data_IF_761879908518
#
_entry.id   IF_761879908518
#
_cell.length_a   1.000
_cell.length_b   1.000
_cell.length_c   1.000
_cell.angle_alpha   90.00
_cell.angle_beta   90.00
_cell.angle_gamma   90.00
#
_symmetry.space_group_name_H-M   'P 1'
#
loop_
_entity.id
_entity.type
_entity.pdbx_description
1 polymer ?
#
# COMPACT_ATOMS: atom_id res chain seq x y z
N UNK A 1 -22.88 -28.02 -5.96
CA UNK A 1 -23.38 -28.87 -4.18
C UNK A 1 -21.79 -29.26 -3.57
N UNK A 2 -22.03 -30.67 -2.53
CA UNK A 2 -20.81 -30.89 -1.87
C UNK A 2 -20.06 -31.43 -3.09
N UNK A 3 -20.55 -32.50 -4.12
CA UNK A 3 -19.32 -33.34 -4.84
C UNK A 3 -18.87 -32.22 -5.93
N UNK A 4 -19.92 -31.08 -6.67
CA UNK A 4 -19.26 -30.56 -7.13
C UNK A 4 -17.95 -29.42 -6.49
N UNK A 5 -18.07 -29.43 -5.36
CA UNK A 5 -16.95 -28.77 -4.54
C UNK A 5 -15.79 -29.44 -4.09
N UNK A 6 -16.08 -30.66 -3.61
CA UNK A 6 -15.04 -31.48 -3.75
C UNK A 6 -14.17 -31.70 -4.81
N UNK A 7 -14.91 -31.68 -6.43
CA UNK A 7 -14.51 -31.68 -7.66
C UNK A 7 -13.66 -30.21 -7.76
N UNK A 8 -14.12 -29.00 -7.43
CA UNK A 8 -13.61 -28.10 -7.83
C UNK A 8 -12.64 -27.61 -7.33
N UNK A 9 -12.64 -27.73 -5.90
CA UNK A 9 -11.58 -27.92 -4.72
C UNK A 9 -10.51 -28.79 -4.80
N UNK A 10 -10.61 -29.99 -5.42
CA UNK A 10 -9.79 -31.06 -5.85
C UNK A 10 -9.34 -31.63 -4.11
N UNK A 11 -11.00 -32.20 -4.12
CA UNK A 11 -10.13 -32.49 -2.22
C UNK A 11 -11.21 -33.18 -1.94
N UNK A 12 -10.93 -34.19 -0.81
CA UNK A 12 -12.21 -35.38 -0.41
C UNK A 12 -13.72 -34.53 -0.34
N UNK A 13 -14.29 -35.52 -0.43
CA UNK A 13 -16.21 -35.11 -0.16
C UNK A 13 -16.41 -35.37 1.25
N UNK A 14 -15.82 -35.77 2.37
CA UNK A 14 -15.60 -36.14 3.87
C UNK A 14 -15.00 -34.37 4.29
N UNK A 15 -13.89 -34.12 3.96
CA UNK A 15 -13.30 -33.12 4.15
C UNK A 15 -14.29 -31.42 3.38
N UNK A 16 -14.92 -31.61 2.84
CA UNK A 16 -15.86 -30.02 2.02
C UNK A 16 -16.97 -30.12 3.08
N UNK A 17 -16.90 -31.49 3.79
CA UNK A 17 -18.20 -31.50 4.05
C UNK A 17 -18.34 -30.97 5.61
N UNK A 18 -17.20 -31.37 6.07
CA UNK A 18 -16.62 -30.68 7.60
C UNK A 18 -16.50 -29.23 7.34
N UNK A 19 -15.28 -28.53 6.30
CA UNK A 19 -15.49 -27.53 6.39
C UNK A 19 -16.88 -26.67 6.01
N UNK A 20 -18.34 -27.02 5.33
CA UNK A 20 -19.49 -26.80 5.19
C UNK A 20 -20.32 -26.57 6.42
N UNK A 21 -19.71 -27.63 7.14
CA UNK A 21 -20.75 -27.44 8.21
C UNK A 21 -20.03 -26.68 9.41
N UNK A 22 -18.50 -26.23 10.04
CA UNK A 22 -18.19 -25.14 9.86
C UNK A 22 -18.69 -23.76 9.66
N UNK A 23 -18.87 -23.69 8.54
CA UNK A 23 -19.36 -22.23 7.77
C UNK A 23 -20.76 -21.90 7.85
N UNK A 24 -21.56 -23.09 7.80
CA UNK A 24 -23.06 -23.32 8.18
C UNK A 24 -23.12 -23.05 9.97
N UNK A 25 -22.42 -23.78 10.63
CA UNK A 25 -22.41 -22.68 12.37
C UNK A 25 -22.21 -21.75 12.66
N UNK A 26 -21.02 -21.17 11.96
CA UNK A 26 -20.50 -19.81 11.80
C UNK A 26 -21.88 -18.83 11.12
N UNK A 27 -22.56 -18.89 10.48
CA UNK A 27 -23.64 -18.87 9.35
C UNK A 27 -23.24 -17.71 8.14
N UNK A 28 -21.90 -18.68 7.78
CA UNK A 28 -21.42 -18.15 6.45
C UNK A 28 -21.71 -18.72 5.30
N UNK A 29 -22.35 -20.10 5.57
CA UNK A 29 -22.96 -20.80 4.75
C UNK A 29 -24.34 -21.09 4.94
N UNK A 30 -25.37 -21.33 3.85
CA UNK A 30 -26.42 -21.53 3.90
C UNK A 30 -27.00 -22.76 3.62
N UNK A 31 -27.47 -23.62 4.02
CA UNK A 31 -27.48 -25.17 3.40
C UNK A 31 -29.13 -25.51 2.76
N UNK A 32 -29.14 -25.98 2.09
CA UNK A 32 -30.89 -26.79 1.55
C UNK A 32 -30.85 -28.13 1.04
N UNK A 33 -31.67 -29.30 1.24
CA UNK A 33 -31.66 -30.28 1.09
C UNK A 33 -32.69 -30.24 -0.35
N UNK A 34 -32.16 -30.51 -1.71
CA UNK A 34 -33.05 -30.41 -3.03
C UNK A 34 -32.71 -32.11 -3.62
N UNK A 35 -34.11 -32.17 -3.78
CA UNK A 35 -33.61 -34.09 -4.49
C UNK A 35 -32.68 -33.55 -6.01
N UNK A 36 -31.93 -34.69 -5.97
CA UNK A 36 -30.69 -34.46 -7.28
C UNK A 36 -31.00 -35.79 -8.06
N UNK A 37 -30.32 -35.95 -9.05
CA UNK A 37 -30.28 -36.77 -10.00
C UNK A 37 -30.11 -38.61 -9.33
N UNK A 38 -29.10 -38.66 -7.95
CA UNK A 38 -29.22 -39.67 -7.38
C UNK A 38 -29.62 -39.26 -5.86
N UNK A 39 -30.99 -38.98 -5.88
CA UNK A 39 -30.95 -39.05 -4.26
C UNK A 39 -31.02 -37.28 -3.36
N UNK A 40 -31.52 -37.11 -2.22
CA UNK A 40 -31.02 -35.71 -1.65
C UNK A 40 -29.84 -35.19 -2.01
N UNK A 41 -29.28 -34.15 -2.14
CA UNK A 41 -28.29 -33.72 -2.65
C UNK A 41 -28.27 -31.80 -1.69
N UNK A 42 -27.09 -31.84 -0.71
CA UNK A 42 -27.19 -30.21 -0.08
C UNK A 42 -26.52 -29.43 -1.06
N UNK A 43 -27.23 -28.74 -1.19
CA UNK A 43 -26.94 -27.49 -2.31
C UNK A 43 -26.56 -26.59 -0.73
N UNK A 44 -25.58 -25.55 -1.23
CA UNK A 44 -24.94 -24.75 -0.94
C UNK A 44 -24.75 -23.89 -0.81
N UNK A 45 -25.32 -22.18 -0.05
CA UNK A 45 -25.04 -21.05 -1.06
C UNK A 45 -24.48 -20.06 0.50
N UNK A 46 -23.56 -18.91 -0.30
CA UNK A 46 -22.79 -17.99 0.50
C UNK A 46 -24.56 -17.30 1.64
N UNK A 47 -24.14 -17.05 2.55
CA UNK A 47 -25.00 -15.75 2.99
C UNK A 47 -25.12 -14.49 2.99
N UNK A 48 -23.64 -14.13 3.01
CA UNK A 48 -23.56 -12.92 2.53
C UNK A 48 -22.85 -13.01 1.56
N UNK A 49 -22.75 -11.20 0.78
CA UNK A 49 -22.24 -10.89 -0.57
C UNK A 49 -20.94 -10.02 -0.14
N UNK A 50 -20.50 -9.90 1.25
CA UNK A 50 -19.55 -9.33 1.55
C UNK A 50 -18.58 -9.69 2.83
N UNK A 51 -17.74 -9.06 3.06
CA UNK A 51 -16.74 -9.47 4.44
C UNK A 51 -16.20 -8.27 4.73
N UNK A 52 -15.93 -7.63 5.84
CA UNK A 52 -15.50 -6.81 6.29
C UNK A 52 -14.68 -7.33 7.79
N UNK A 53 -13.41 -7.67 8.04
CA UNK A 53 -12.76 -8.22 9.13
C UNK A 53 -12.33 -6.68 9.54
N UNK A 54 -11.94 -6.30 10.77
CA UNK A 54 -11.78 -5.01 11.56
C UNK A 54 -11.52 -5.62 12.70
N UNK A 55 -9.94 -5.51 12.95
CA UNK A 55 -9.32 -5.60 14.77
C UNK A 55 -9.35 -4.37 15.07
N UNK A 56 -10.06 -4.33 16.45
CA UNK A 56 -10.04 -3.31 17.41
C UNK A 56 -8.74 -3.48 18.45
N UNK A 57 -7.73 -3.17 18.91
CA UNK A 57 -7.12 -3.83 19.73
C UNK A 57 -7.43 -2.99 20.65
N UNK A 58 -8.06 -3.72 22.24
CA UNK A 58 -8.45 -2.94 23.73
C UNK A 58 -7.97 -2.01 24.53
N UNK A 59 -6.85 -1.68 24.36
CA UNK A 59 -5.84 -0.48 24.65
C UNK A 59 -4.08 -0.51 23.92
N UNK A 60 -4.27 -0.03 23.03
CA UNK A 60 -2.98 0.79 22.81
C UNK A 60 -2.96 1.96 23.51
N UNK A 61 -1.74 2.29 23.76
CA UNK A 61 -1.39 3.93 23.95
C UNK A 61 -2.29 4.67 22.81
N UNK A 62 -2.62 5.63 22.94
CA UNK A 62 -2.91 6.32 21.76
C UNK A 62 -1.80 6.49 20.70
N UNK A 63 -1.85 6.09 19.78
CA UNK A 63 -1.17 5.49 18.41
C UNK A 63 -2.07 6.48 17.54
N UNK A 64 -1.61 7.49 17.68
CA UNK A 64 -2.04 8.20 16.66
C UNK A 64 -1.20 8.52 15.34
N UNK A 65 -2.19 8.69 14.36
CA UNK A 65 -1.29 8.51 12.55
C UNK A 65 -1.66 10.08 12.24
N UNK A 66 -0.56 10.54 11.55
CA UNK A 66 -0.70 11.68 10.98
C UNK A 66 -0.79 10.92 9.03
N UNK A 67 -1.33 11.33 8.75
CA UNK A 67 -1.71 10.45 7.23
C UNK A 67 -1.77 12.14 5.98
N UNK A 68 -0.53 12.31 5.49
CA UNK A 68 -0.27 13.34 4.31
C UNK A 68 -0.09 12.16 2.90
N UNK A 69 -0.83 12.59 1.94
CA UNK A 69 -1.06 12.27 0.60
C UNK A 69 -0.45 13.26 -0.37
N UNK A 70 0.88 12.98 -1.24
CA UNK A 70 1.61 13.34 -1.54
C UNK A 70 1.32 13.23 -3.65
N UNK A 71 0.58 14.04 -4.30
CA UNK A 71 0.19 13.66 -5.78
C UNK A 71 1.27 12.92 -6.58
N UNK A 72 1.28 12.06 -7.09
CA UNK A 72 2.36 11.77 -8.07
C UNK A 72 3.63 12.41 -8.70
N UNK A 73 3.20 13.67 -9.29
CA UNK A 73 3.46 14.64 -9.91
C UNK A 73 4.24 15.61 -9.63
N UNK A 74 4.08 15.71 -8.27
CA UNK A 74 4.75 16.94 -6.90
C UNK A 74 5.91 16.46 -6.57
N UNK A 75 7.19 15.74 -7.35
CA UNK A 75 8.21 14.85 -6.93
C UNK A 75 9.20 16.62 -6.84
N UNK A 76 10.05 16.74 -5.52
CA UNK A 76 11.20 17.54 -5.98
C UNK A 76 12.11 17.20 -6.68
N UNK A 77 12.98 16.56 -6.89
CA UNK A 77 14.34 15.63 -7.57
C UNK A 77 13.57 14.48 -8.33
N UNK A 78 14.22 14.40 -9.49
CA UNK A 78 14.15 13.12 -10.69
C UNK A 78 15.16 13.11 -11.56
N UNK A 79 15.01 11.89 -11.89
CA UNK A 79 16.47 11.15 -12.93
C UNK A 79 15.77 10.57 -13.60
N UNK A 80 14.60 10.54 -14.42
CA UNK A 80 14.25 9.71 -15.89
C UNK A 80 15.21 9.11 -16.31
N UNK A 81 14.97 8.55 -17.04
CA UNK A 81 15.74 7.49 -17.78
C UNK A 81 14.74 6.52 -18.88
N UNK A 82 14.41 6.84 -20.67
CA UNK A 82 13.45 6.29 -21.30
C UNK A 82 13.93 4.30 -21.38
N UNK A 83 12.65 3.78 -21.51
CA UNK A 83 11.65 5.04 -21.91
C UNK A 83 10.50 5.04 -20.66
N UNK A 84 10.01 6.28 -20.88
CA UNK A 84 9.75 7.33 -19.89
C UNK A 84 8.40 8.53 -20.29
N UNK A 85 7.64 8.80 -19.13
CA UNK A 85 6.84 9.74 -19.64
C UNK A 85 5.77 10.05 -18.54
N UNK A 86 4.83 10.58 -18.33
CA UNK A 86 4.04 11.47 -17.72
C UNK A 86 2.26 11.24 -18.44
N UNK A 87 1.40 11.24 -17.52
CA UNK A 87 -0.04 11.19 -17.72
C UNK A 87 -0.95 12.08 -16.70
N UNK A 88 -2.03 12.82 -17.03
CA UNK A 88 -2.81 12.71 -16.56
C UNK A 88 -4.30 12.22 -16.86
N UNK A 89 -4.81 12.93 -16.11
CA UNK A 89 -6.55 12.63 -16.77
C UNK A 89 -7.64 12.70 -18.08
N UNK A 90 -6.81 13.80 -18.51
CA UNK A 90 -6.96 14.25 -19.88
C UNK A 90 -6.13 13.78 -21.36
N UNK A 91 -4.71 13.46 -20.94
CA UNK A 91 -3.82 13.58 -22.07
C UNK A 91 -2.37 13.16 -21.38
N UNK A 92 -1.14 12.61 -21.85
CA UNK A 92 -0.06 12.78 -22.00
C UNK A 92 0.14 14.06 -21.85
N UNK A 93 1.50 14.32 -20.48
CA UNK A 93 1.93 15.48 -20.21
C UNK A 93 3.66 15.65 -21.13
N UNK A 94 3.67 16.35 -22.09
CA UNK A 94 4.98 16.72 -22.64
C UNK A 94 5.18 15.92 -23.70
N UNK A 95 6.36 15.30 -23.97
CA UNK A 95 6.30 14.44 -25.05
C UNK A 95 7.09 12.81 -24.44
N UNK A 96 6.65 11.47 -25.33
CA UNK A 96 7.03 10.45 -25.00
C UNK A 96 8.61 10.31 -25.01
N UNK A 97 9.27 9.65 -24.07
CA UNK A 97 10.90 9.24 -23.83
C UNK A 97 11.52 10.13 -24.09
N UNK A 98 11.08 11.63 -23.82
CA UNK A 98 11.77 12.71 -23.20
C UNK A 98 11.82 12.94 -22.13
N UNK A 99 13.16 12.82 -21.21
CA UNK A 99 13.11 13.27 -19.77
C UNK A 99 12.85 14.57 -19.49
N UNK A 100 12.83 15.70 -20.26
CA UNK A 100 12.41 16.54 -20.23
C UNK A 100 11.23 17.10 -19.72
N UNK A 101 10.44 16.08 -20.19
CA UNK A 101 8.62 16.44 -19.82
C UNK A 101 8.52 16.15 -18.22
N UNK A 102 9.62 15.59 -17.73
CA UNK A 102 9.46 15.41 -16.22
C UNK A 102 9.93 17.07 -15.67
N UNK A 103 9.46 18.46 -16.47
CA UNK A 103 10.34 19.28 -15.80
C UNK A 103 9.12 20.48 -16.22
N UNK A 104 8.39 19.86 -17.05
CA UNK A 104 7.05 20.64 -17.56
C UNK A 104 6.17 20.68 -15.75
N UNK A 105 5.64 22.08 -16.37
CA UNK A 105 4.79 22.72 -14.86
C UNK A 105 3.85 21.94 -14.86
N UNK A 106 2.88 21.10 -15.81
CA UNK A 106 2.10 20.32 -16.07
C UNK A 106 2.13 19.21 -15.27
N UNK A 107 3.29 18.87 -15.48
CA UNK A 107 3.65 17.83 -14.13
C UNK A 107 2.57 17.82 -13.02
N UNK A 108 2.41 18.91 -12.04
CA UNK A 108 1.25 18.77 -11.16
C UNK A 108 0.33 18.30 -11.41
N UNK A 109 -0.55 17.47 -12.20
CA UNK A 109 -1.77 17.48 -12.49
C UNK A 109 -1.22 15.96 -12.75
N UNK A 110 -0.29 15.02 -13.00
CA UNK A 110 0.01 13.83 -13.33
C UNK A 110 -0.50 12.47 -12.56
N UNK A 111 -1.11 11.87 -12.79
CA UNK A 111 -1.96 10.66 -12.35
C UNK A 111 -1.05 9.50 -12.94
N UNK A 112 -0.16 9.38 -13.48
CA UNK A 112 0.62 8.07 -13.94
C UNK A 112 2.14 9.10 -14.69
N UNK A 113 3.39 8.56 -13.84
CA UNK A 113 4.60 8.27 -14.47
C UNK A 113 5.38 7.11 -14.30
N UNK A 114 6.11 7.59 -15.33
CA UNK A 114 6.65 5.92 -15.88
C UNK A 114 8.27 6.28 -16.28
N UNK A 115 9.03 5.50 -16.12
CA UNK A 115 10.56 5.85 -16.45
C UNK A 115 11.44 3.75 -16.83
N UNK A 116 11.89 3.72 -17.41
CA UNK A 116 12.36 2.20 -17.53
C UNK A 116 13.97 2.10 -16.37
N UNK A 117 14.34 2.96 -16.03
CA UNK A 117 15.53 3.26 -15.17
C UNK A 117 15.69 4.59 -14.63
N UNK A 118 15.91 4.64 -13.38
CA UNK A 118 15.89 5.81 -12.63
C UNK A 118 15.08 5.82 -11.14
N UNK A 119 14.85 7.48 -10.93
CA UNK A 119 14.21 7.28 -9.72
C UNK A 119 13.35 8.74 -9.63
N UNK A 120 11.96 8.89 -8.66
CA UNK A 120 11.48 10.53 -8.18
C UNK A 120 11.91 10.27 -6.68
N UNK A 121 11.82 11.56 -6.29
CA UNK A 121 12.25 11.77 -4.96
C UNK A 121 10.90 13.02 -4.53
N UNK A 122 10.13 12.95 -3.21
CA UNK A 122 9.35 13.28 -2.98
C UNK A 122 9.95 14.04 -1.35
N UNK A 123 9.42 15.03 -1.59
CA UNK A 123 9.74 15.88 0.06
C UNK A 123 8.22 15.70 0.97
N UNK A 124 7.79 15.21 1.77
CA UNK A 124 6.79 15.30 2.44
C UNK A 124 6.63 15.91 3.84
N UNK A 125 5.63 17.49 3.91
CA UNK A 125 5.78 18.19 5.42
C UNK A 125 5.60 16.94 6.53
N UNK A 126 6.13 16.58 7.69
CA UNK A 126 5.77 16.51 8.94
C UNK A 126 5.34 18.05 9.80
N UNK A 127 4.29 17.64 10.19
CA UNK A 127 3.28 18.94 10.93
C UNK A 127 3.69 18.84 12.60
N UNK A 128 4.10 17.35 12.74
CA UNK A 128 3.91 16.59 13.96
C UNK A 128 5.14 17.83 15.16
N UNK A 129 4.21 17.83 16.42
CA UNK A 129 4.57 18.94 17.24
C UNK A 129 5.97 18.19 17.75
N UNK A 130 7.28 19.05 18.30
CA UNK A 130 8.41 18.55 19.32
C UNK A 130 8.18 17.53 20.44
N UNK A 131 6.99 17.44 20.80
CA UNK A 131 6.73 16.57 21.65
C UNK A 131 6.16 15.25 21.29
N UNK A 132 6.31 15.08 20.31
CA UNK A 132 5.89 13.75 20.10
C UNK A 132 6.98 12.52 19.68
N UNK A 133 7.12 10.94 19.44
CA UNK A 133 7.56 10.28 19.23
C UNK A 133 7.25 9.56 18.39
N UNK A 134 8.00 9.57 16.98
CA UNK A 134 7.52 8.33 15.64
C UNK A 134 8.26 7.44 15.98
N UNK A 135 7.47 6.02 15.54
CA UNK A 135 7.71 5.26 16.39
C UNK A 135 7.41 3.64 15.03
N UNK A 136 6.57 4.11 13.87
CA UNK A 136 6.57 3.77 13.17
C UNK A 136 6.03 4.48 11.47
N UNK A 137 6.67 4.08 10.04
CA UNK A 137 6.38 4.93 9.28
C UNK A 137 5.98 3.66 7.99
N UNK A 138 5.16 4.18 6.97
CA UNK A 138 4.60 3.53 6.22
C UNK A 138 4.26 4.25 5.34
N UNK A 139 4.78 3.82 3.73
CA UNK A 139 4.17 4.38 2.43
C UNK A 139 4.06 3.54 2.04
N UNK A 140 2.22 3.84 1.41
CA UNK A 140 1.64 3.22 0.17
C UNK A 140 1.66 3.94 -0.73
N UNK A 141 1.70 3.16 -1.82
CA UNK A 141 1.45 3.59 -3.03
C UNK A 141 1.09 2.26 -4.47
N UNK A 142 0.49 2.89 -5.37
CA UNK A 142 -0.11 1.83 -6.29
C UNK A 142 1.07 1.87 -7.35
N UNK A 143 1.97 0.95 -7.69
CA UNK A 143 3.13 0.42 -8.43
C UNK A 143 3.00 -0.88 -9.35
N UNK A 144 3.67 -0.52 -10.18
CA UNK A 144 4.63 -2.07 -10.72
C UNK A 144 5.87 -1.45 -11.91
N UNK A 145 5.99 -3.06 -12.66
CA UNK A 145 7.26 -2.65 -13.55
C UNK A 145 7.14 -1.92 -14.74
N UNK A 146 7.57 -1.37 -15.43
CA UNK A 146 7.60 -0.54 -16.95
C UNK A 146 7.94 -1.14 -18.18
N UNK A 147 6.91 -1.82 -18.83
CA UNK A 147 7.76 -2.44 -20.12
C UNK A 147 6.87 -1.48 -21.16
N UNK A 148 7.64 -2.17 -22.46
CA UNK A 148 7.29 -1.32 -23.94
C UNK A 148 5.88 -2.08 -23.91
N UNK A 149 4.65 -1.40 -23.79
CA UNK A 149 3.12 -1.60 -23.63
C UNK A 149 3.04 -2.11 -22.50
N UNK A 150 2.48 -3.69 -22.49
CA UNK A 150 2.52 -3.76 -21.01
C UNK A 150 3.27 -5.47 -20.98
N UNK A 151 3.40 -5.70 -20.01
CA UNK A 151 4.26 -7.36 -19.92
C UNK A 151 3.71 -7.91 -18.34
N UNK A 152 2.91 -8.79 -18.57
CA UNK A 152 2.55 -9.12 -17.17
C UNK A 152 4.10 -9.82 -16.72
N UNK A 153 4.97 -10.15 -17.21
CA UNK A 153 6.28 -11.02 -16.84
C UNK A 153 7.28 -10.74 -17.00
N UNK A 154 7.92 -9.16 -16.82
CA UNK A 154 8.45 -8.26 -16.74
C UNK A 154 8.90 -7.54 -15.70
N UNK A 155 9.55 -8.32 -14.78
CA UNK A 155 10.45 -8.24 -13.42
C UNK A 155 11.62 -7.19 -13.59
N UNK A 156 10.64 -6.30 -12.22
CA UNK A 156 11.72 -4.52 -11.87
C UNK A 156 11.85 -5.00 -10.23
N UNK A 157 13.26 -4.32 -9.86
CA UNK A 157 13.38 -4.63 -8.42
C UNK A 157 13.34 -3.14 -8.15
N UNK A 158 11.92 -2.36 -7.80
CA UNK A 158 12.21 -1.24 -7.38
C UNK A 158 12.27 -0.97 -5.57
N UNK A 159 12.93 -0.10 -5.16
CA UNK A 159 13.64 0.47 -4.59
C UNK A 159 13.25 1.70 -3.80
N UNK A 160 12.66 1.31 -2.38
CA UNK A 160 12.38 2.76 -1.75
C UNK A 160 13.61 3.28 -0.12
N UNK A 161 14.00 4.71 -0.58
CA UNK A 161 14.60 5.27 0.74
C UNK A 161 13.78 6.38 1.28
N UNK A 162 14.17 6.58 2.36
CA UNK A 162 13.71 7.68 3.33
C UNK A 162 14.78 7.84 3.88
N UNK A 163 14.52 9.25 3.89
CA UNK A 163 15.93 10.41 4.39
C UNK A 163 17.44 9.78 4.01
N UNK A 164 17.58 9.18 2.43
CA UNK A 164 18.56 8.58 2.16
C UNK A 164 18.85 7.52 2.57
N UNK A 165 18.33 6.92 3.15
CA UNK A 165 18.30 5.66 3.75
C UNK A 165 17.79 4.28 3.11
N UNK A 166 18.39 3.10 2.70
CA UNK A 166 17.53 2.19 1.60
C UNK A 166 16.58 1.60 2.91
N UNK A 167 15.05 1.40 2.62
CA UNK A 167 14.52 1.13 3.40
C UNK A 167 13.81 -0.88 3.13
N UNK A 168 14.12 -0.76 1.43
CA UNK A 168 13.65 -2.53 1.01
C UNK A 168 13.67 -2.16 -0.70
N UNK A 169 13.53 -3.29 -1.13
CA UNK A 169 13.13 -3.26 -2.19
C UNK A 169 12.50 -4.81 -3.15
N UNK A 170 11.19 -3.93 -3.22
CA UNK A 170 10.34 -5.00 -3.88
C UNK A 170 10.44 -5.69 -5.58
N UNK A 171 10.56 -6.58 -5.38
CA UNK A 171 10.55 -7.34 -6.88
C UNK A 171 8.85 -7.12 -7.55
N UNK A 172 8.74 -6.21 -8.29
CA UNK A 172 7.49 -6.69 -9.29
C UNK A 172 7.74 -7.61 -10.04
N UNK A 173 6.67 -8.24 -10.64
CA UNK A 173 6.25 -9.86 -11.49
C UNK A 173 6.23 -8.81 -12.80
N UNK A 174 5.58 -7.75 -13.17
CA UNK A 174 5.21 -7.10 -14.26
C UNK A 174 4.93 -5.89 -14.62
N UNK A 175 4.50 -4.92 -15.73
CA UNK A 175 3.37 -4.52 -16.16
C UNK A 175 2.57 -4.84 -16.47
N UNK A 176 1.55 -4.78 -15.68
CA UNK A 176 0.38 -5.17 -15.86
C UNK A 176 -0.86 -4.85 -16.58
N UNK A 177 -1.30 -5.16 -17.70
CA UNK A 177 -2.20 -4.80 -18.63
C UNK A 177 -3.53 -5.75 -19.18
N UNK A 178 -3.65 -5.86 -20.36
CA UNK A 178 -4.77 -6.98 -20.94
C UNK A 178 -6.06 -6.56 -20.21
N UNK A 179 -6.44 -6.08 -18.91
CA UNK A 179 -7.57 -5.73 -18.54
C UNK A 179 -7.71 -4.30 -17.79
N UNK A 180 -8.42 -3.15 -18.37
CA UNK A 180 -8.30 -2.04 -18.26
C UNK A 180 -8.57 -1.61 -17.15
N UNK A 181 -7.57 -0.43 -15.92
CA UNK A 181 -7.46 0.08 -14.81
C UNK A 181 -8.96 0.55 -14.24
N UNK A 182 -9.21 0.26 -13.53
CA UNK A 182 -10.54 1.20 -12.46
C UNK A 182 -11.10 2.68 -12.96
N UNK A 183 -9.79 3.20 -12.89
CA UNK A 183 -9.27 4.73 -12.86
C UNK A 183 -9.05 5.37 -13.74
N UNK A 184 -8.41 4.82 -15.34
CA UNK A 184 -7.83 4.68 -16.45
C UNK A 184 -9.18 6.15 -17.23
N UNK A 185 -8.61 6.85 -17.62
CA UNK A 185 -9.24 7.87 -18.22
C UNK A 185 -9.79 7.38 -19.76
N UNK A 186 -10.82 7.46 -20.86
CA UNK A 186 -11.30 6.53 -21.73
C UNK A 186 -10.23 7.17 -22.83
N UNK A 187 -9.32 8.08 -22.19
CA UNK A 187 -8.16 8.11 -23.45
C UNK A 187 -7.08 7.43 -23.37
N UNK A 188 -6.82 6.80 -22.55
CA UNK A 188 -5.86 5.94 -21.97
C UNK A 188 -5.83 4.35 -22.96
N UNK A 189 -5.23 4.19 -23.75
CA UNK A 189 -4.89 3.06 -24.61
C UNK A 189 -4.46 1.72 -23.60
N UNK A 190 -5.74 0.74 -24.24
CA UNK A 190 -5.51 -0.77 -23.65
C UNK A 190 -4.14 -1.58 -23.90
N UNK A 191 -3.50 -1.20 -24.61
CA UNK A 191 -2.34 -1.86 -25.34
C UNK A 191 -0.87 -0.80 -24.20
N UNK A 192 -1.37 0.23 -23.21
CA UNK A 192 -0.17 0.28 -21.96
C UNK A 192 -0.72 -0.07 -20.75
N UNK A 193 0.44 0.17 -19.86
CA UNK A 193 0.02 -0.27 -18.58
C UNK A 193 -1.45 0.35 -18.13
N UNK A 194 -1.85 -0.68 -17.39
CA UNK A 194 -3.18 -0.63 -17.14
C UNK A 194 -2.97 -0.15 -15.69
N UNK A 195 -2.70 -0.84 -14.62
CA UNK A 195 -2.38 -0.76 -12.85
C UNK A 195 -1.37 -1.16 -12.53
N UNK A 196 -1.36 -0.77 -11.30
CA UNK A 196 -0.20 -1.69 -10.07
C UNK A 196 -0.59 -2.46 -9.34
N UNK A 197 -0.07 -2.64 -8.13
CA UNK A 197 -0.30 -3.50 -6.74
C UNK A 197 -0.27 -2.60 -5.93
N UNK A 198 -0.96 -2.11 -5.27
CA UNK A 198 -1.45 -1.20 -3.98
C UNK A 198 0.30 -2.14 -2.83
N UNK A 199 1.15 -1.00 -2.60
CA UNK A 199 2.30 -1.90 -2.61
C UNK A 199 2.34 -1.02 -0.70
N UNK A 200 2.64 -1.35 0.68
CA UNK A 200 2.99 -1.14 1.49
C UNK A 200 4.65 -1.53 2.07
N UNK A 201 5.67 -0.25 2.11
CA UNK A 201 6.83 -0.08 2.69
C UNK A 201 6.60 0.56 4.26
N UNK A 202 6.49 -0.49 4.97
CA UNK A 202 7.03 0.01 6.57
C UNK A 202 8.26 -0.38 7.54
N UNK A 203 8.00 0.63 8.10
CA UNK A 203 9.77 0.61 9.28
C UNK A 203 9.21 1.01 10.39
N UNK A 204 9.67 0.19 11.06
CA UNK A 204 9.65 0.03 12.98
C UNK A 204 10.67 0.04 13.99
N UNK A 205 10.45 0.05 14.90
CA UNK A 205 11.80 -0.59 15.61
C UNK A 205 12.40 -1.68 16.17
N UNK A 206 11.41 -3.03 14.87
CA UNK A 206 12.34 -3.62 14.59
C UNK A 206 13.16 -3.92 13.40
N UNK A 207 12.42 -3.31 12.24
CA UNK A 207 12.84 -3.58 10.97
C UNK A 207 12.29 -2.50 10.02
N UNK A 208 12.46 -3.16 8.49
CA UNK A 208 11.66 -2.63 7.69
C UNK A 208 10.86 -3.80 6.64
N UNK A 209 9.69 -3.63 6.43
CA UNK A 209 9.10 -4.74 5.83
C UNK A 209 8.08 -3.77 4.73
N UNK A 210 7.92 -5.14 3.49
CA UNK A 210 7.09 -4.82 2.45
C UNK A 210 6.08 -5.28 2.59
N UNK A 211 4.92 -5.36 2.88
CA UNK A 211 2.87 -6.10 3.06
C UNK A 211 3.26 -6.91 4.42
N UNK A 212 4.19 -6.35 5.38
CA UNK A 212 4.06 -7.08 6.49
C UNK A 212 5.61 -8.05 6.40
N UNK A 213 5.89 -8.76 5.06
CA UNK A 213 7.49 -9.31 5.04
C UNK A 213 8.85 -8.44 5.18
N UNK A 214 9.06 -9.04 6.23
CA UNK A 214 10.55 -8.40 6.30
C UNK A 214 11.79 -8.10 4.99
N UNK A 215 12.15 -6.49 4.88
CA UNK A 215 12.85 -6.54 4.08
C UNK A 215 14.04 -5.98 4.04
N UNK A 216 14.28 -5.31 5.44
CA UNK A 216 15.58 -5.41 5.97
C UNK A 216 15.84 -4.88 7.35
N UNK A 217 17.54 -4.78 8.09
CA UNK A 217 16.79 -4.79 9.66
C UNK A 217 17.06 -3.03 9.41
N UNK A 218 17.03 -1.93 8.70
CA UNK A 218 16.59 -0.56 8.73
C UNK A 218 15.38 -0.47 9.48
N UNK A 219 15.30 -0.11 10.77
CA UNK A 219 14.74 0.89 11.85
C UNK A 219 14.33 2.15 11.69
N UNK A 220 13.36 2.66 12.35
CA UNK A 220 12.67 3.87 12.35
C UNK A 220 13.80 5.33 12.92
N UNK A 221 14.63 4.14 13.73
CA UNK A 221 15.73 5.19 14.48
C UNK A 221 16.77 5.92 13.21
N UNK A 222 17.17 5.18 12.37
CA UNK A 222 18.32 4.70 11.50
C UNK A 222 17.77 5.82 10.34
N UNK A 223 16.11 5.98 10.66
CA UNK A 223 15.77 7.43 9.10
C UNK A 223 16.08 8.74 9.81
N UNK A 224 16.25 8.62 11.08
CA UNK A 224 16.67 10.29 11.41
C UNK A 224 15.34 10.91 11.43
N UNK A 225 14.14 10.23 11.41
CA UNK A 225 12.51 11.23 11.42
C UNK A 225 12.84 12.31 12.67
N UNK A 226 12.47 13.45 12.23
CA UNK A 226 12.22 14.34 13.68
C UNK A 226 11.23 15.25 13.16
N UNK A 227 10.31 15.58 14.15
CA UNK A 227 9.35 16.57 14.37
C UNK A 227 9.96 17.83 13.40
N UNK A 228 8.52 18.26 12.72
CA UNK A 228 9.20 19.69 11.95
C UNK A 228 10.26 19.85 11.06
N UNK A 229 10.67 18.52 10.91
CA UNK A 229 11.44 18.38 9.47
C UNK A 229 10.89 17.49 8.40
N UNK A 230 11.21 18.55 7.15
CA UNK A 230 10.87 17.47 6.18
C UNK A 230 10.92 15.92 5.61
N UNK A 231 10.63 15.06 5.40
CA UNK A 231 11.18 13.63 4.79
C UNK A 231 10.66 13.46 3.53
N UNK A 232 12.13 13.06 3.34
CA UNK A 232 12.46 12.59 1.92
C UNK A 232 12.52 11.12 1.82
N UNK A 233 11.62 11.00 0.61
CA UNK A 233 11.07 9.68 0.11
C UNK A 233 11.77 9.13 -1.25
N UNK A 234 12.53 8.75 -1.45
CA UNK A 234 12.83 8.11 -3.27
C UNK A 234 12.34 6.83 -3.27
N UNK A 235 12.02 6.97 -4.61
CA UNK A 235 11.33 5.54 -5.31
C UNK A 235 11.71 5.58 -6.35
N UNK A 236 12.93 4.40 -7.10
CA UNK A 236 13.26 4.26 -8.23
C UNK A 236 14.07 2.66 -8.12
N UNK A 237 14.72 2.69 -9.72
CA UNK A 237 15.49 1.29 -9.71
C UNK A 237 17.00 1.38 -9.54
N UNK A 238 17.52 0.45 -8.83
CA UNK A 238 19.24 0.64 -8.79
C UNK A 238 19.72 0.46 -9.78
N UNK A 239 20.98 0.85 -10.49
CA UNK A 239 21.89 0.91 -11.64
C UNK A 239 22.20 -0.57 -11.29
N UNK A 240 22.80 -1.31 -10.10
CA UNK A 240 23.10 -2.24 -10.05
C UNK A 240 21.82 -3.69 -9.63
N UNK A 241 20.82 -3.34 -9.73
CA UNK A 241 19.59 -4.49 -9.33
C UNK A 241 19.85 -5.52 -10.57
N UNK A 242 19.71 -6.28 -9.82
CA UNK A 242 19.20 -8.00 -10.57
C UNK A 242 18.07 -7.64 -12.03
N UNK A 243 16.65 -7.20 -11.28
CA UNK A 243 15.92 -6.43 -12.63
C UNK A 243 15.61 -5.23 -12.75
N UNK A 244 16.37 -4.80 -14.09
CA UNK A 244 15.90 -3.58 -14.02
C UNK A 244 15.09 -3.58 -14.99
N UNK A 245 13.66 -3.39 -14.96
CA UNK A 245 12.84 -3.65 -15.49
C UNK A 245 11.70 -2.47 -15.47
N UNK A 246 12.33 -1.31 -14.72
CA UNK A 246 11.67 0.38 -14.49
C UNK A 246 10.72 -0.13 -13.52
N UNK A 247 9.87 1.39 -13.54
CA UNK A 247 8.67 1.53 -12.98
C UNK A 247 7.83 2.37 -13.29
N UNK A 248 6.32 2.03 -12.86
CA UNK A 248 5.29 2.70 -13.16
C UNK A 248 4.45 3.45 -11.37
N UNK A 249 4.17 4.87 -10.91
CA UNK A 249 3.38 5.27 -10.53
C UNK A 249 2.29 5.63 -10.69
N UNK A 250 1.34 5.23 -10.06
CA UNK A 250 -0.24 5.81 -10.08
C UNK A 250 -0.48 6.52 -9.00
N UNK A 251 -1.32 7.72 -9.40
CA UNK A 251 -2.48 8.49 -9.02
C UNK A 251 -3.20 8.49 -8.39
N UNK A 252 -4.16 9.16 -7.96
CA UNK A 252 -5.34 9.00 -7.38
C UNK A 252 -6.60 8.99 -8.70
N UNK A 253 -6.15 9.26 -9.75
CA UNK A 253 -6.84 9.19 -11.10
C UNK A 253 -6.36 8.17 -12.29
N UNK A 254 -5.58 7.33 -11.93
CA UNK A 254 -5.29 5.95 -12.89
C UNK A 254 -4.79 4.92 -12.22
N UNK A 255 -5.12 3.69 -12.89
CA UNK A 255 -4.98 2.19 -12.13
C UNK A 255 -6.39 1.99 -11.79
N UNK A 256 -5.88 1.41 -10.10
CA UNK A 256 -6.99 0.59 -9.36
C UNK A 256 -7.73 1.39 -8.17
N UNK A 257 -6.68 2.00 -7.80
CA UNK A 257 -6.87 2.82 -5.95
C UNK A 257 -7.13 4.27 -6.43
N UNK A 258 -8.41 5.32 -5.79
CA UNK A 258 -8.42 6.05 -5.82
C UNK A 258 -7.45 7.04 -4.16
N UNK A 259 -6.32 7.14 -4.66
CA UNK A 259 -5.02 7.12 -3.83
C UNK A 259 -3.86 7.93 -4.50
N UNK A 260 -3.29 9.12 -4.18
CA UNK A 260 -2.01 9.15 -4.54
C UNK A 260 -0.97 8.29 -3.50
N UNK A 261 0.87 8.53 -3.73
CA UNK A 261 1.28 8.00 -2.41
C UNK A 261 1.12 8.68 -0.89
N UNK A 262 1.03 7.92 -0.70
CA UNK A 262 0.41 8.29 0.92
C UNK A 262 1.74 7.74 2.06
N UNK A 263 2.13 8.98 2.91
CA UNK A 263 2.77 8.72 3.80
C UNK A 263 2.05 8.54 5.26
N UNK A 264 2.21 7.47 5.95
CA UNK A 264 2.02 7.54 7.18
C UNK A 264 2.79 7.07 8.47
N UNK A 265 2.35 8.31 9.32
CA UNK A 265 3.71 8.49 10.88
C UNK A 265 2.27 7.77 11.72
N UNK A 266 2.64 6.98 12.77
CA UNK A 266 2.55 6.52 13.45
C UNK A 266 3.36 6.95 14.50
N UNK A 267 2.99 7.79 15.55
CA UNK A 267 3.39 8.42 16.91
C UNK A 267 2.91 8.66 18.29
N UNK A 268 3.45 8.69 19.07
CA UNK A 268 2.68 9.01 20.34
C UNK A 268 3.53 10.11 21.31
N UNK A 269 2.32 10.37 21.82
CA UNK A 269 2.97 11.98 22.88
C UNK A 269 4.33 11.19 23.81
N UNK A 270 5.13 11.97 23.85
CA UNK A 270 6.06 11.52 24.97
C UNK A 270 5.54 12.04 26.34
N UNK A 271 5.50 11.33 26.87
CA UNK A 271 4.89 11.80 28.27
C UNK A 271 5.92 12.97 28.99
N UNK A 272 5.66 14.05 29.04
CA UNK A 272 5.55 14.84 29.96
C UNK A 272 5.82 14.16 31.35
N UNK A 273 7.08 13.79 31.85
CA UNK A 273 8.02 13.70 32.90
C UNK A 273 5.86 14.12 33.66
N UNK A 274 5.39 12.83 34.36
CA UNK A 274 4.37 13.25 35.54
C UNK A 274 4.74 13.04 36.02
N UNK A 275 5.51 14.13 36.72
CA UNK A 275 5.37 14.33 38.32
C UNK A 275 4.12 14.40 39.27
N UNK A 276 3.83 13.46 40.08
CA UNK A 276 2.63 12.62 40.31
C UNK A 276 1.85 13.73 41.42
N UNK A 277 0.96 14.32 40.57
CA UNK A 277 0.28 14.92 41.54
C UNK A 277 -0.33 14.48 42.97
N UNK A 278 0.38 15.27 43.61
CA UNK A 278 0.70 15.36 45.13
C UNK A 278 -1.34 15.54 45.34
N UNK A 279 -1.91 14.10 45.38
CA UNK A 279 -3.04 13.98 45.94
C UNK A 279 -2.89 14.34 47.65
N UNK A 280 -2.99 15.34 48.39
CA UNK A 280 -3.67 16.23 49.37
C UNK A 280 -5.00 15.68 49.65
N UNK A 281 -4.53 14.72 50.71
CA UNK A 281 -5.65 13.99 51.30
C UNK A 281 -6.03 14.94 52.73
N UNK A 282 -6.78 15.95 52.24
CA UNK A 282 -7.03 16.37 53.72
C UNK A 282 -7.75 15.66 54.28
N UNK A 283 -6.70 15.26 55.46
CA UNK A 283 -7.37 14.50 56.86
C UNK A 283 -8.40 15.43 56.98
N UNK A 284 -9.54 15.20 57.06
CA UNK A 284 -10.71 16.20 58.21
C UNK A 284 -10.58 15.72 59.43
N UNK A 285 -10.01 16.42 60.52
CA UNK A 285 -9.85 16.00 61.79
C UNK A 285 -10.93 16.39 62.29
N UNK A 286 -11.37 15.13 63.29
CA UNK A 286 -12.79 15.74 64.16
C UNK A 286 -11.66 17.14 65.20
N UNK A 287 -12.77 17.76 65.78
CA UNK A 287 -13.16 18.24 67.10
C UNK A 287 -14.24 19.50 66.94
N UNK A 288 -15.32 18.87 67.24
CA UNK A 288 -16.24 19.50 68.16
C UNK A 288 -17.24 19.60 68.38
#
# INVERSE_FOLDING_TARGET
NINELAQALNTSQPTVTKHIQLLEQMGLVQTEYRPGVQGMQKRCRLAYDRFIVSFETVHPPEEQVEEIEMPVGLYTLVHPLPTCGLANRERIIGFLDDPQSFFDPERATAQLLWMAEGFVEYVFPCTLGAGVQIHRLELLMEVCSEAPNYDNHYPSDITVWVNGVEIGTWTSPGDFGGKRGRLNPAWWNDYMTQYGMLKIWSVDAEGSYIDGTPASEVTIRDLMLAPRQPIAVRIGVKPDAEHIGGFNLFGRGFGNYEQDLVLRLHYTLRERDRSPRATVLQEGGEKR
#
